data_IF_612247667303
#
_entry.id   IF_612247667303
#
_cell.length_a   1.000
_cell.length_b   1.000
_cell.length_c   1.000
_cell.angle_alpha   90.00
_cell.angle_beta   90.00
_cell.angle_gamma   90.00
#
_symmetry.space_group_name_H-M   'P 1'
#
loop_
_entity.id
_entity.type
_entity.pdbx_description
1 polymer ?
#
# COMPACT_ATOMS: atom_id res chain seq x y z
N UNK A 1 15.35 -12.89 -8.61
CA UNK A 1 14.30 -11.51 -8.93
C UNK A 1 14.61 -10.14 -8.75
N UNK A 2 14.72 -9.69 -9.52
CA UNK A 2 14.80 -7.66 -9.17
C UNK A 2 13.91 -7.47 -7.90
N UNK A 3 14.79 -6.89 -7.04
CA UNK A 3 14.32 -6.43 -5.71
C UNK A 3 13.94 -5.01 -5.71
N UNK A 4 13.11 -3.86 -5.37
CA UNK A 4 13.40 -2.94 -5.13
C UNK A 4 12.80 -2.37 -3.79
N UNK A 5 13.38 -1.30 -3.08
CA UNK A 5 13.69 -0.41 -1.61
C UNK A 5 13.16 0.44 -1.81
N UNK A 6 11.76 0.28 -1.04
CA UNK A 6 10.79 1.63 -0.94
C UNK A 6 10.66 1.99 0.46
N UNK A 7 11.18 3.27 0.53
CA UNK A 7 11.41 3.82 2.06
C UNK A 7 9.82 4.29 2.52
N UNK A 8 9.13 4.03 3.25
CA UNK A 8 8.15 4.15 3.98
C UNK A 8 8.27 4.38 5.51
N UNK A 9 7.05 5.00 5.96
CA UNK A 9 6.83 5.72 7.48
C UNK A 9 7.09 4.51 8.44
N UNK A 10 7.84 4.61 10.00
CA UNK A 10 7.88 3.54 10.76
C UNK A 10 6.12 3.21 11.16
N UNK A 11 5.34 4.12 11.13
CA UNK A 11 4.58 4.00 11.41
C UNK A 11 3.44 2.96 10.41
N UNK A 12 3.76 3.15 8.78
CA UNK A 12 3.34 2.82 7.85
C UNK A 12 3.86 1.17 7.95
N UNK A 13 5.04 0.77 8.21
CA UNK A 13 5.74 0.01 8.30
C UNK A 13 5.18 -1.09 9.35
N UNK A 14 4.69 -0.59 10.17
CA UNK A 14 3.94 -0.89 11.89
C UNK A 14 2.73 -1.82 11.59
N UNK A 15 2.02 -0.97 10.55
CA UNK A 15 0.65 -1.34 9.86
C UNK A 15 0.55 -2.41 8.87
N UNK A 16 1.71 -2.39 8.23
CA UNK A 16 1.83 -3.34 7.05
C UNK A 16 2.01 -4.97 8.07
N UNK A 17 2.82 -4.94 9.22
CA UNK A 17 3.26 -6.12 9.62
C UNK A 17 1.48 -6.40 10.56
N UNK A 18 1.38 -5.45 10.82
CA UNK A 18 -0.04 -6.24 11.78
C UNK A 18 -1.31 -6.09 10.90
N UNK A 19 -0.92 -5.83 9.23
CA UNK A 19 -1.94 -6.56 8.06
C UNK A 19 -1.62 -8.00 7.47
N UNK A 20 -0.27 -8.86 8.03
CA UNK A 20 0.63 -9.53 7.63
C UNK A 20 -0.23 -10.93 8.99
N UNK A 21 -0.35 -11.93 7.99
CA UNK A 21 -0.28 -13.60 8.80
C UNK A 21 1.04 -13.57 9.60
N UNK A 22 1.21 -14.65 10.46
CA UNK A 22 2.32 -15.20 10.89
C UNK A 22 3.49 -15.37 9.88
N UNK A 23 3.12 -16.14 8.80
CA UNK A 23 3.99 -16.63 7.61
C UNK A 23 4.24 -15.59 6.60
N UNK A 24 3.44 -14.50 6.25
CA UNK A 24 3.44 -13.73 5.08
C UNK A 24 4.48 -12.65 5.38
N UNK A 25 5.68 -12.53 4.05
CA UNK A 25 6.55 -11.42 3.70
C UNK A 25 5.76 -10.35 3.47
N UNK A 26 6.74 -9.38 3.68
CA UNK A 26 6.34 -7.95 3.10
C UNK A 26 5.96 -8.23 1.61
N UNK A 27 6.54 -9.05 0.96
CA UNK A 27 6.11 -8.86 -0.41
C UNK A 27 4.88 -9.50 -0.91
N UNK A 28 4.63 -10.54 0.01
CA UNK A 28 3.07 -11.15 -0.31
C UNK A 28 2.10 -10.59 0.44
N UNK A 29 2.52 -9.11 1.39
CA UNK A 29 1.41 -8.35 1.73
C UNK A 29 1.56 -7.19 0.91
N UNK A 30 2.27 -6.78 -0.03
CA UNK A 30 2.13 -5.66 -1.17
C UNK A 30 2.11 -6.24 -2.34
N UNK A 31 2.00 -7.60 -2.91
CA UNK A 31 1.37 -8.26 -3.62
C UNK A 31 -0.32 -7.63 -3.75
N UNK A 32 -0.82 -8.58 -2.55
CA UNK A 32 -2.24 -8.41 -2.38
C UNK A 32 -3.47 -6.88 -2.58
N UNK A 33 -2.12 -6.54 -2.06
CA UNK A 33 -2.68 -4.71 -1.88
C UNK A 33 -2.53 -4.52 -3.20
N UNK A 34 -1.40 -4.54 -4.20
CA UNK A 34 -1.86 -4.15 -5.33
C UNK A 34 -2.59 -5.16 -6.64
N UNK A 35 -3.21 -6.24 -6.16
CA UNK A 35 -3.96 -7.39 -6.44
C UNK A 35 -5.41 -6.45 -6.14
N UNK A 36 -5.62 -6.15 -4.87
CA UNK A 36 -7.04 -5.39 -4.88
C UNK A 36 -6.99 -4.05 -4.99
N UNK A 37 -6.32 -3.43 -5.43
CA UNK A 37 -6.23 -2.14 -6.17
C UNK A 37 -6.65 -2.07 -7.76
N UNK A 38 -5.76 -3.28 -8.31
CA UNK A 38 -6.24 -3.48 -9.62
C UNK A 38 -7.82 -4.49 -9.88
N UNK A 39 -8.15 -5.13 -9.02
CA UNK A 39 -9.23 -5.25 -9.06
C UNK A 39 -10.25 -4.23 -8.62
N UNK A 40 -10.15 -3.27 -7.56
CA UNK A 40 -11.42 -2.48 -7.47
C UNK A 40 -11.32 -1.10 -8.61
N UNK A 41 -10.48 -1.10 -9.30
CA UNK A 41 -10.15 -0.17 -10.52
C UNK A 41 -9.58 1.24 -9.70
N UNK A 42 -9.22 1.18 -8.45
CA UNK A 42 -8.70 2.26 -8.15
C UNK A 42 -7.50 3.04 -8.87
N UNK A 43 -7.76 4.23 -9.01
CA UNK A 43 -6.80 4.92 -10.02
C UNK A 43 -6.37 5.85 -8.42
N UNK A 44 -4.83 5.65 -8.24
CA UNK A 44 -3.67 6.20 -7.76
C UNK A 44 -4.06 8.22 -8.10
N UNK A 45 -4.29 7.98 -9.47
CA UNK A 45 -4.39 9.86 -9.79
C UNK A 45 -5.73 10.35 -9.19
N UNK A 46 -6.86 9.65 -8.66
CA UNK A 46 -7.67 10.35 -7.73
C UNK A 46 -7.77 10.32 -6.93
N UNK A 47 -7.21 9.56 -6.49
CA UNK A 47 -6.56 9.71 -4.84
C UNK A 47 -5.87 10.69 -4.18
N UNK A 48 -4.92 10.54 -4.93
CA UNK A 48 -4.03 12.14 -4.67
C UNK A 48 -4.71 13.51 -5.30
N UNK A 49 -5.80 13.78 -5.81
CA UNK A 49 -6.38 14.75 -6.21
C UNK A 49 -7.56 15.18 -5.25
N UNK A 50 -8.20 13.69 -4.29
CA UNK A 50 -8.85 13.74 -3.43
C UNK A 50 -8.52 14.95 -2.12
N UNK A 51 -7.35 14.36 -1.74
CA UNK A 51 -6.89 14.76 -0.31
C UNK A 51 -6.72 16.57 -0.49
N UNK A 52 -6.55 16.97 -1.91
CA UNK A 52 -5.95 18.84 -2.13
C UNK A 52 -7.26 19.26 -1.59
N UNK A 53 -8.59 18.67 -2.04
CA UNK A 53 -9.84 19.39 -1.62
C UNK A 53 -10.26 19.74 -0.32
N UNK A 54 -10.00 18.96 0.48
CA UNK A 54 -10.42 19.35 1.76
C UNK A 54 -9.84 20.81 2.68
N UNK A 55 -9.09 21.59 2.22
CA UNK A 55 -8.62 22.31 2.25
C UNK A 55 -9.50 23.94 1.94
N UNK A 56 -10.84 24.20 2.31
CA UNK A 56 -11.79 25.14 2.25
C UNK A 56 -12.21 25.64 3.55
#
# INVERSE_FOLDING_TARGET
MPSTTIRISRDNRKRLNDLGRKADTYDDILGRLLDYIEKEGIDFNELNNSKKKVKK
#
